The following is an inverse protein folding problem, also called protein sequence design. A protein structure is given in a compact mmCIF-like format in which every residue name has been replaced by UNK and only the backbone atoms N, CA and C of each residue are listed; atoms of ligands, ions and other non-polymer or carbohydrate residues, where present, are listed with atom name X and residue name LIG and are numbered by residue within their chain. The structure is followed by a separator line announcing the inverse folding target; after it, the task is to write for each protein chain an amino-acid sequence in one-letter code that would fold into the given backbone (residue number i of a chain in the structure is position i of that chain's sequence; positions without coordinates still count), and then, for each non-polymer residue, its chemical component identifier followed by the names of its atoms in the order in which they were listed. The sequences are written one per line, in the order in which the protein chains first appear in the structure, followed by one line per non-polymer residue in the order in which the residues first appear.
data_IF_258161886408
#
_entry.id   IF_258161886408
#
_cell.length_a   1.000
_cell.length_b   1.000
_cell.length_c   1.000
_cell.angle_alpha   90.00
_cell.angle_beta   90.00
_cell.angle_gamma   90.00
#
_symmetry.space_group_name_H-M   'P 1'
#
loop_
_entity.id
_entity.type
_entity.pdbx_description
1 polymer ?
#
# COMPACT_ATOMS: atom_id res chain seq x y z
N UNK A 1 9.76 -51.84 -12.63
CA UNK A 1 8.48 -51.40 -11.64
C UNK A 1 8.78 -51.82 -10.26
N UNK A 2 9.46 -52.90 -9.82
CA UNK A 2 9.44 -53.63 -8.64
C UNK A 2 9.84 -52.19 -7.68
N UNK A 3 11.34 -51.40 -7.89
CA UNK A 3 11.68 -50.48 -7.85
C UNK A 3 11.14 -49.30 -6.79
N UNK A 4 10.24 -48.68 -7.80
CA UNK A 4 9.13 -47.76 -6.89
C UNK A 4 8.05 -48.59 -5.95
N UNK A 5 7.76 -49.50 -6.27
CA UNK A 5 6.72 -50.57 -5.21
C UNK A 5 7.96 -50.28 -3.98
N UNK A 6 9.28 -50.67 -3.82
CA UNK A 6 9.94 -50.16 -2.53
C UNK A 6 10.24 -48.95 -2.13
N UNK A 7 10.31 -47.81 -2.89
CA UNK A 7 10.26 -46.56 -2.07
C UNK A 7 8.91 -46.31 -1.49
N UNK A 8 7.55 -46.98 -2.16
CA UNK A 8 6.62 -46.77 -1.76
C UNK A 8 5.80 -47.46 -0.14
N UNK A 9 6.73 -48.17 0.15
CA UNK A 9 6.82 -49.00 1.13
C UNK A 9 7.13 -48.02 2.46
N UNK A 10 8.15 -47.39 2.53
CA UNK A 10 8.61 -46.19 3.63
C UNK A 10 7.88 -44.51 3.73
N UNK A 11 7.31 -44.61 4.56
CA UNK A 11 6.43 -43.67 4.73
C UNK A 11 7.00 -42.54 4.29
N UNK A 12 8.55 -42.24 4.94
CA UNK A 12 9.39 -40.81 4.92
C UNK A 12 10.23 -40.61 3.25
N UNK A 13 10.03 -42.07 3.05
CA UNK A 13 10.63 -41.56 1.25
C UNK A 13 9.27 -41.18 0.20
N UNK A 14 8.18 -41.75 0.77
CA UNK A 14 6.96 -41.16 -0.21
C UNK A 14 6.75 -40.10 -0.05
N UNK A 15 6.71 -39.40 1.08
CA UNK A 15 6.67 -37.88 1.66
C UNK A 15 7.74 -36.91 0.89
N UNK A 16 8.82 -37.40 1.22
CA UNK A 16 9.67 -36.57 0.60
C UNK A 16 9.55 -36.67 -1.26
N UNK A 17 9.36 -37.76 -1.84
CA UNK A 17 8.81 -38.07 -3.49
C UNK A 17 7.85 -36.94 -3.43
N UNK A 18 6.95 -37.16 -2.96
CA UNK A 18 5.65 -35.66 -2.85
C UNK A 18 6.32 -34.32 -3.06
N UNK A 19 6.89 -34.17 -1.65
CA UNK A 19 7.73 -32.73 -1.81
C UNK A 19 8.46 -32.93 -3.20
N UNK A 20 8.98 -33.44 -3.58
CA UNK A 20 10.13 -33.13 -4.67
C UNK A 20 9.42 -33.35 -6.09
N UNK A 21 8.24 -33.85 -6.45
CA UNK A 21 7.18 -34.03 -7.11
C UNK A 21 6.50 -32.42 -7.30
N UNK A 22 5.87 -31.92 -5.89
CA UNK A 22 5.86 -30.37 -5.86
C UNK A 22 6.89 -29.44 -6.35
N UNK A 23 8.16 -29.46 -6.12
CA UNK A 23 9.13 -28.79 -6.49
C UNK A 23 9.40 -28.44 -8.14
N UNK A 24 9.16 -29.95 -8.73
CA UNK A 24 9.56 -29.89 -9.32
C UNK A 24 8.11 -29.56 -10.96
N UNK A 25 6.76 -29.72 -10.05
CA UNK A 25 5.76 -29.06 -10.73
C UNK A 25 6.03 -27.18 -10.43
N UNK A 26 6.19 -26.62 -9.33
CA UNK A 26 6.74 -25.77 -8.91
C UNK A 26 7.72 -24.96 -10.11
N UNK A 27 9.11 -25.57 -10.34
CA UNK A 27 9.83 -25.08 -11.55
C UNK A 27 9.37 -24.89 -12.47
N UNK A 28 8.92 -25.52 -13.21
CA UNK A 28 8.22 -26.22 -14.28
C UNK A 28 6.91 -24.99 -14.31
N UNK A 29 6.30 -25.13 -13.66
CA UNK A 29 4.91 -23.40 -13.40
C UNK A 29 5.48 -22.27 -13.54
N UNK A 30 6.34 -21.84 -12.66
CA UNK A 30 7.16 -20.76 -12.29
C UNK A 30 7.09 -19.87 -13.57
N UNK A 31 8.13 -20.28 -14.75
CA UNK A 31 8.51 -19.87 -15.96
C UNK A 31 7.06 -19.41 -16.69
N UNK A 32 6.40 -20.51 -16.77
CA UNK A 32 5.03 -19.87 -17.61
C UNK A 32 3.88 -19.27 -16.89
N UNK A 33 4.18 -18.90 -15.94
CA UNK A 33 3.29 -18.24 -14.66
C UNK A 33 3.84 -16.62 -14.44
N UNK A 34 5.56 -16.61 -14.68
CA UNK A 34 6.08 -15.49 -14.51
C UNK A 34 7.00 -15.33 -15.69
N UNK A 35 6.78 -15.30 -16.86
CA UNK A 35 8.03 -15.03 -18.11
C UNK A 35 9.01 -14.05 -17.40
N UNK A 36 10.25 -14.04 -18.35
CA UNK A 36 11.84 -13.84 -17.79
C UNK A 36 11.76 -11.96 -17.71
N UNK A 37 10.80 -11.27 -18.67
CA UNK A 37 10.68 -10.26 -18.79
C UNK A 37 10.20 -9.46 -17.47
N UNK A 38 8.88 -9.85 -17.39
CA UNK A 38 7.84 -9.68 -16.06
C UNK A 38 8.50 -9.89 -14.83
N UNK A 39 9.24 -10.88 -14.70
CA UNK A 39 10.30 -11.29 -13.44
C UNK A 39 11.57 -9.93 -13.33
N UNK A 40 11.44 -9.50 -14.42
CA UNK A 40 13.02 -8.76 -14.59
C UNK A 40 11.70 -7.18 -14.09
N UNK A 41 10.91 -7.07 -14.49
CA UNK A 41 9.77 -5.84 -14.00
C UNK A 41 9.83 -6.24 -12.52
N UNK A 42 9.16 -6.86 -12.09
CA UNK A 42 9.25 -7.36 -10.72
C UNK A 42 10.15 -6.92 -9.90
N UNK A 43 11.36 -7.49 -10.16
CA UNK A 43 12.63 -7.42 -9.43
C UNK A 43 13.25 -6.24 -9.43
N UNK A 44 13.32 -5.59 -10.48
CA UNK A 44 13.66 -3.91 -10.42
C UNK A 44 13.08 -3.52 -9.40
N UNK A 45 11.92 -3.87 -9.63
CA UNK A 45 11.05 -3.06 -8.91
C UNK A 45 10.66 -1.31 -9.19
N UNK A 46 10.94 -1.00 -10.02
CA UNK A 46 10.42 0.05 -10.90
C UNK A 46 9.14 1.00 -10.11
N UNK A 47 9.16 1.94 -10.48
CA UNK A 47 8.11 3.06 -9.79
C UNK A 47 6.99 2.23 -10.25
N UNK A 48 5.44 2.53 -10.09
CA UNK A 48 4.46 1.70 -9.76
C UNK A 48 4.35 0.48 -9.28
N UNK A 49 5.29 -0.30 -9.12
CA UNK A 49 5.40 -2.04 -8.82
C UNK A 49 5.31 -2.74 -7.38
N UNK A 50 6.18 -1.77 -6.37
CA UNK A 50 5.93 -2.06 -5.19
C UNK A 50 5.18 -0.85 -4.35
N UNK A 51 5.15 0.45 -4.73
CA UNK A 51 5.24 1.35 -3.85
C UNK A 51 3.88 1.40 -2.70
N UNK A 52 3.12 0.46 -3.02
CA UNK A 52 1.87 0.39 -2.14
C UNK A 52 2.57 -0.69 -0.79
N UNK A 53 3.32 -1.16 -1.18
CA UNK A 53 3.72 -2.86 -0.49
C UNK A 53 5.51 -2.33 0.13
N UNK A 54 5.71 -1.60 1.35
CA UNK A 54 6.62 -1.66 1.75
C UNK A 54 7.83 -2.54 2.07
N UNK A 55 8.71 -2.61 1.65
CA UNK A 55 10.01 -3.83 1.57
C UNK A 55 9.71 -5.03 2.78
N UNK A 56 9.57 -4.21 3.86
CA UNK A 56 9.70 -4.53 5.02
C UNK A 56 8.26 -4.83 5.89
N UNK A 57 7.45 -4.37 5.34
CA UNK A 57 5.84 -5.39 5.20
C UNK A 57 5.81 -6.41 5.87
N UNK A 58 4.92 -6.82 7.35
CA UNK A 58 5.01 -8.32 7.73
C UNK A 58 3.79 -8.60 6.47
N UNK A 59 4.25 -10.12 6.27
CA UNK A 59 2.76 -10.69 5.55
C UNK A 59 1.17 -10.71 6.28
N UNK A 60 0.24 -10.20 6.09
CA UNK A 60 -1.13 -10.14 6.56
C UNK A 60 -1.72 -11.57 7.43
N UNK A 61 -1.12 -12.58 7.18
CA UNK A 61 -1.49 -13.84 7.32
C UNK A 61 -1.00 -13.66 9.13
N UNK A 62 0.05 -12.64 9.48
CA UNK A 62 0.41 -12.65 10.75
C UNK A 62 -0.54 -12.27 11.83
N UNK A 63 -1.75 -11.61 10.87
CA UNK A 63 -3.20 -11.29 12.27
C UNK A 63 -4.20 -12.36 12.15
N UNK A 64 -3.83 -13.59 11.80
CA UNK A 64 -4.36 -15.16 11.73
C UNK A 64 -3.95 -15.24 12.99
N UNK A 65 -2.93 -15.08 14.04
CA UNK A 65 -2.19 -16.02 15.50
C UNK A 65 -3.53 -15.04 16.54
N UNK A 66 -4.36 -15.92 17.42
CA UNK A 66 -5.00 -15.23 18.13
C UNK A 66 -4.13 -14.04 19.25
N UNK A 67 -4.87 -12.42 19.41
CA UNK A 67 -4.22 -11.84 19.83
C UNK A 67 -4.06 -10.48 19.22
N UNK A 68 -3.55 -10.94 17.82
CA UNK A 68 -2.92 -10.42 16.28
C UNK A 68 -3.98 -9.36 15.88
N UNK A 69 -3.79 -8.11 16.07
CA UNK A 69 -4.33 -7.24 15.48
C UNK A 69 -4.07 -6.33 14.61
N UNK A 70 -2.81 -6.31 14.05
CA UNK A 70 -1.91 -5.46 13.22
C UNK A 70 -2.87 -4.55 12.38
N UNK A 71 -1.85 -3.56 11.98
CA UNK A 71 -2.01 -2.84 10.36
C UNK A 71 -2.06 -3.10 9.08
N UNK A 72 -3.23 -3.29 8.64
CA UNK A 72 -2.71 -3.87 7.28
C UNK A 72 -2.80 -2.75 6.08
N UNK A 73 -2.11 -2.99 5.29
CA UNK A 73 -2.00 -1.67 3.92
C UNK A 73 -3.20 -1.43 3.72
N UNK A 74 -3.97 -0.55 3.40
CA UNK A 74 -4.98 -0.41 3.10
C UNK A 74 -4.82 0.95 2.21
N UNK A 75 -5.71 0.52 1.04
CA UNK A 75 -5.16 1.49 -0.45
C UNK A 75 -6.57 1.69 -1.11
N UNK A 76 -6.50 3.17 -0.74
CA UNK A 76 -7.98 4.06 -1.48
C UNK A 76 -7.25 4.44 -2.84
N UNK A 77 -8.35 4.42 -3.57
CA UNK A 77 -7.76 5.37 -5.11
C UNK A 77 -8.82 5.53 -5.92
N UNK A 78 -8.52 7.02 -5.93
CA UNK A 78 -9.71 8.19 -6.43
C UNK A 78 -10.04 7.42 -7.59
N UNK A 79 -8.94 7.10 -8.66
CA UNK A 79 -9.45 6.65 -10.33
C UNK A 79 -10.11 5.13 -10.35
N UNK A 80 -10.23 4.49 -9.16
CA UNK A 80 -10.84 3.21 -9.40
C UNK A 80 -12.50 3.61 -8.83
N UNK A 81 -12.39 4.28 -7.85
CA UNK A 81 -13.49 4.31 -7.04
C UNK A 81 -13.92 6.07 -7.27
N UNK A 82 -14.95 6.30 -8.51
CA UNK A 82 -15.35 7.83 -8.54
C UNK A 82 -16.39 8.67 -7.22
N UNK A 83 -16.87 7.45 -6.40
CA UNK A 83 -17.45 8.36 -5.35
C UNK A 83 -16.75 9.48 -3.83
N UNK A 84 -15.03 8.48 -4.29
CA UNK A 84 -14.35 9.39 -3.55
C UNK A 84 -14.32 11.16 -4.19
N UNK A 85 -14.30 11.25 -5.13
CA UNK A 85 -14.17 12.24 -5.80
C UNK A 85 -15.36 12.80 -6.34
N UNK A 86 -15.55 14.47 -5.38
CA UNK A 86 -16.24 15.17 -6.06
C UNK A 86 -16.00 16.32 -6.76
N UNK A 87 -16.53 17.40 -8.25
CA UNK A 87 -16.41 17.87 -9.09
C UNK A 87 -16.70 19.12 -8.35
N UNK A 88 -16.55 20.46 -8.43
CA UNK A 88 -17.51 21.45 -8.68
C UNK A 88 -17.33 22.91 -9.45
N UNK A 89 -17.70 22.86 -10.44
CA UNK A 89 -17.23 23.66 -10.86
C UNK A 89 -17.69 25.25 -10.78
N UNK A 90 -16.34 25.96 -10.29
CA UNK A 90 -16.67 27.79 -9.43
C UNK A 90 -16.71 28.65 -10.46
N UNK A 91 -16.53 28.62 -11.49
CA UNK A 91 -16.56 29.19 -12.75
C UNK A 91 -16.29 28.41 -14.20
N UNK A 92 -16.27 28.97 -15.41
CA UNK A 92 -15.80 28.78 -16.36
C UNK A 92 -14.09 28.48 -16.68
N UNK A 93 -13.34 28.29 -15.51
CA UNK A 93 -12.30 28.26 -15.73
C UNK A 93 -11.36 27.75 -14.38
N UNK A 94 -12.09 27.43 -13.46
CA UNK A 94 -12.09 27.42 -12.59
C UNK A 94 -12.66 25.99 -11.91
N UNK A 95 -12.20 24.74 -11.80
CA UNK A 95 -13.05 23.69 -11.15
C UNK A 95 -12.22 23.06 -9.93
N UNK A 96 -13.18 23.23 -8.67
CA UNK A 96 -12.79 23.00 -7.62
C UNK A 96 -13.50 20.94 -7.70
N UNK A 97 -12.44 20.41 -6.91
CA UNK A 97 -12.23 19.07 -6.75
C UNK A 97 -12.13 18.46 -5.48
N UNK A 98 -12.91 18.27 -4.81
CA UNK A 98 -12.55 17.48 -3.50
C UNK A 98 -12.75 16.08 -3.88
N UNK A 99 -11.38 15.55 -2.81
CA UNK A 99 -11.27 14.22 -2.67
C UNK A 99 -11.56 13.61 -1.24
N UNK A 100 -12.58 12.62 -1.08
CA UNK A 100 -12.88 12.57 0.56
C UNK A 100 -12.57 10.94 0.71
N UNK A 101 -11.41 10.45 1.46
CA UNK A 101 -10.99 9.17 1.73
C UNK A 101 -11.08 8.93 3.31
N UNK A 102 -12.36 8.10 3.36
CA UNK A 102 -12.58 7.53 4.97
C UNK A 102 -11.84 6.39 5.20
N UNK A 103 -10.71 6.28 6.36
CA UNK A 103 -10.20 5.50 6.54
C UNK A 103 -10.69 4.69 8.12
N UNK A 104 -11.59 3.74 7.86
CA UNK A 104 -12.06 2.82 9.12
C UNK A 104 -10.88 1.95 9.90
N UNK A 105 -10.45 2.70 10.89
CA UNK A 105 -9.08 2.74 11.30
C UNK A 105 -9.39 1.74 12.76
N UNK A 106 -9.04 0.35 12.59
CA UNK A 106 -9.54 -0.76 13.88
C UNK A 106 -8.05 -1.21 14.42
N UNK A 107 -7.58 -1.03 14.11
CA UNK A 107 -6.01 -1.76 14.35
C UNK A 107 -5.46 -1.29 16.03
N UNK A 108 -4.79 -2.62 16.80
CA UNK A 108 -4.10 -2.11 18.03
C UNK A 108 -3.01 -0.62 17.88
N UNK A 109 -2.00 -0.71 16.91
CA UNK A 109 -0.91 -0.20 16.84
C UNK A 109 -1.19 0.79 15.36
N UNK A 110 0.07 1.68 15.35
CA UNK A 110 -0.35 3.06 14.17
C UNK A 110 0.36 2.02 13.30
N UNK A 111 -0.22 3.01 12.09
CA UNK A 111 0.59 2.34 11.00
C UNK A 111 2.01 3.08 10.52
N UNK A 112 2.62 2.10 9.61
CA UNK A 112 4.26 2.07 9.37
C UNK A 112 4.31 3.56 8.51
N UNK A 113 3.57 3.96 7.74
CA UNK A 113 3.30 4.88 6.58
C UNK A 113 1.79 5.71 6.43
N UNK A 114 1.89 7.05 6.01
CA UNK A 114 1.06 7.26 5.31
C UNK A 114 1.45 8.12 3.81
N UNK A 115 1.68 7.22 2.79
CA UNK A 115 1.65 8.10 1.44
C UNK A 115 0.70 8.55 0.88
N UNK A 116 0.69 9.30 0.17
CA UNK A 116 -0.56 10.26 -1.10
C UNK A 116 0.45 10.27 -1.97
N UNK A 117 -0.55 9.25 -3.29
CA UNK A 117 0.07 9.67 -4.45
C UNK A 117 -0.66 9.99 -5.21
N UNK A 118 -0.31 11.38 -5.97
CA UNK A 118 -0.48 12.00 -6.85
C UNK A 118 -0.51 11.56 -8.34
N UNK A 119 -1.48 12.08 -9.17
CA UNK A 119 -1.72 11.56 -10.40
C UNK A 119 -2.46 12.59 -11.50
N UNK A 120 -1.62 14.12 -11.46
CA UNK A 120 -1.98 14.91 -12.04
C UNK A 120 -2.01 14.96 -13.33
N UNK A 121 -3.16 15.46 -14.50
CA UNK A 121 -3.41 15.80 -15.89
C UNK A 121 -3.78 17.33 -15.88
N UNK A 122 -3.19 17.64 -16.78
CA UNK A 122 -3.51 19.29 -17.24
C UNK A 122 -3.18 19.79 -18.15
N UNK A 123 -3.92 21.18 -18.44
CA UNK A 123 -3.42 21.64 -20.03
C UNK A 123 -2.65 22.89 -19.85
N UNK A 124 -3.34 23.99 -19.20
CA UNK A 124 -2.81 25.27 -19.33
C UNK A 124 -1.91 25.25 -17.40
N UNK A 125 -2.89 25.26 -17.19
CA UNK A 125 -2.57 25.39 -15.45
C UNK A 125 -2.12 24.07 -14.54
N UNK A 126 -1.34 24.12 -13.79
CA UNK A 126 -1.08 22.93 -13.01
C UNK A 126 -2.19 23.33 -11.52
N UNK A 127 -2.29 21.97 -11.21
CA UNK A 127 -3.62 22.15 -10.34
C UNK A 127 -2.41 22.09 -8.35
N UNK A 128 -3.39 22.74 -7.25
CA UNK A 128 -2.89 23.25 -6.94
C UNK A 128 -3.84 22.37 -5.59
N UNK A 129 -3.42 21.87 -4.88
CA UNK A 129 -3.77 20.84 -3.76
C UNK A 129 -3.58 20.92 -2.07
N UNK A 130 -4.56 21.15 -1.92
CA UNK A 130 -4.23 20.96 0.09
C UNK A 130 -4.76 19.81 0.83
N UNK A 131 -3.63 19.44 1.49
CA UNK A 131 -4.17 18.55 1.81
C UNK A 131 -4.54 18.45 3.42
N UNK A 132 -5.39 17.90 4.22
CA UNK A 132 -6.26 18.00 4.84
C UNK A 132 -6.50 16.93 6.06
N UNK A 133 -6.22 16.83 7.01
CA UNK A 133 -6.50 15.05 7.65
C UNK A 133 -7.21 15.96 8.85
N UNK A 134 -8.13 14.83 9.19
CA UNK A 134 -9.59 15.47 10.15
C UNK A 134 -9.38 13.84 11.29
N UNK A 135 -8.77 14.18 12.37
CA UNK A 135 -8.87 12.89 13.04
C UNK A 135 -10.05 12.92 13.70
N UNK A 136 -10.46 11.44 14.52
CA UNK A 136 -11.71 11.34 14.93
C UNK A 136 -12.16 12.20 16.20
N UNK A 137 -11.09 12.74 17.17
CA UNK A 137 -11.22 14.01 18.11
C UNK A 137 -11.78 15.20 17.21
N UNK A 138 -11.73 15.43 16.08
CA UNK A 138 -12.20 16.34 15.57
C UNK A 138 -11.24 17.82 15.16
N UNK A 139 -10.09 17.50 15.33
CA UNK A 139 -8.78 18.33 15.40
C UNK A 139 -8.82 18.23 13.87
N UNK A 140 -8.62 19.62 13.04
CA UNK A 140 -8.07 19.30 11.44
C UNK A 140 -6.78 19.99 11.42
N UNK A 141 -5.72 19.00 11.02
CA UNK A 141 -4.64 19.37 10.95
C UNK A 141 -3.63 19.47 9.05
N UNK A 142 -3.68 20.29 8.63
CA UNK A 142 -3.23 20.73 7.77
C UNK A 142 -1.96 20.24 7.54
N UNK A 143 -2.04 19.34 6.30
CA UNK A 143 -0.54 18.50 6.16
C UNK A 143 0.56 19.24 5.29
N UNK A 144 -0.34 19.50 4.08
CA UNK A 144 0.56 20.56 3.13
C UNK A 144 -0.20 21.29 2.34
N UNK A 145 0.53 21.91 1.49
CA UNK A 145 -0.42 22.85 0.10
C UNK A 145 0.70 22.92 -0.97
N UNK A 146 0.49 22.26 -1.66
CA UNK A 146 1.43 22.28 -2.91
C UNK A 146 0.94 22.43 -4.55
N UNK A 147 1.69 22.80 -5.08
CA UNK A 147 1.35 22.70 -6.83
C UNK A 147 2.03 21.28 -7.69
N UNK A 148 1.24 20.25 -7.90
CA UNK A 148 0.94 19.19 -8.01
C UNK A 148 1.88 19.09 -9.47
N UNK A 149 2.89 19.01 -10.12
CA UNK A 149 3.93 19.07 -11.38
C UNK A 149 2.93 17.49 -12.36
N UNK A 150 2.98 16.63 -11.61
CA UNK A 150 2.21 15.35 -12.54
C UNK A 150 2.51 14.11 -11.75
N UNK A 151 3.23 13.20 -11.93
CA UNK A 151 3.16 12.23 -10.80
C UNK A 151 3.80 12.35 -9.54
N UNK A 152 3.11 12.27 -8.45
CA UNK A 152 4.20 13.08 -7.11
C UNK A 152 4.16 11.91 -6.01
N UNK A 153 5.16 11.98 -4.82
CA UNK A 153 4.37 11.13 -3.71
C UNK A 153 4.69 12.06 -2.62
N UNK A 154 3.65 12.13 -1.60
CA UNK A 154 4.02 12.96 -0.35
C UNK A 154 3.77 11.38 0.70
N UNK A 155 4.97 11.54 1.47
CA UNK A 155 4.98 10.67 2.71
C UNK A 155 4.75 11.83 3.80
N UNK A 156 3.72 10.98 4.21
CA UNK A 156 3.42 12.29 5.83
C UNK A 156 4.91 11.88 6.75
N UNK A 157 5.29 10.80 6.70
CA UNK A 157 6.42 10.72 7.75
C UNK A 157 7.81 12.01 7.29
N UNK A 158 7.83 12.07 6.60
CA UNK A 158 8.65 13.02 5.66
C UNK A 158 7.92 14.86 6.30
N UNK A 159 7.46 15.06 6.34
CA UNK A 159 6.69 16.13 6.77
C UNK A 159 7.21 17.06 7.77
N UNK A 160 7.87 18.03 7.27
CA UNK A 160 8.83 19.11 8.37
C UNK A 160 7.63 19.80 8.94
N UNK A 161 6.60 20.69 8.00
CA UNK A 161 5.29 21.21 8.84
C UNK A 161 5.35 20.31 10.00
N UNK A 162 4.70 19.49 9.61
CA UNK A 162 3.95 18.08 11.04
C UNK A 162 4.79 18.84 11.93
N UNK A 163 6.37 17.59 11.83
CA UNK A 163 7.24 17.44 13.32
C UNK A 163 7.58 18.71 13.88
N UNK A 164 7.22 19.81 12.98
CA UNK A 164 7.22 21.49 13.67
C UNK A 164 6.37 21.49 14.50
N UNK A 165 5.17 21.11 14.26
CA UNK A 165 3.84 21.62 15.13
C UNK A 165 3.63 21.00 15.81
N UNK A 166 3.82 20.01 15.94
CA UNK A 166 4.32 18.59 17.08
C UNK A 166 5.49 18.17 17.31
N UNK A 167 6.42 18.51 18.10
CA UNK A 167 8.15 18.36 18.43
C UNK A 167 7.97 17.65 19.24
N UNK A 168 8.96 16.02 18.92
CA UNK A 168 9.07 14.86 19.81
C UNK A 168 7.95 13.77 19.26
N UNK A 169 7.12 14.12 18.93
CA UNK A 169 5.79 13.05 18.50
C UNK A 169 6.03 12.73 17.37
N UNK A 170 6.01 10.90 17.06
CA UNK A 170 5.66 10.57 15.52
C UNK A 170 4.57 10.42 15.31
N UNK A 171 4.76 11.06 12.92
CA UNK A 171 3.90 11.73 12.77
C UNK A 171 2.46 11.08 13.07
N UNK A 172 2.80 9.65 12.77
CA UNK A 172 1.31 8.69 12.64
C UNK A 172 0.96 8.22 14.25
N UNK A 173 1.47 8.65 15.46
CA UNK A 173 0.81 9.00 16.89
C UNK A 173 -0.19 10.21 16.66
N UNK A 174 0.53 11.35 16.20
CA UNK A 174 0.12 12.33 15.97
C UNK A 174 -1.62 12.45 15.40
N UNK A 175 -1.15 11.71 13.99
CA UNK A 175 -2.87 11.32 13.18
C UNK A 175 -3.86 10.56 13.45
N UNK A 176 -2.97 9.52 14.16
CA UNK A 176 -4.18 8.38 14.47
C UNK A 176 -3.78 8.03 16.10
N UNK A 177 -3.26 8.25 16.58
CA UNK A 177 -3.01 8.39 18.65
C UNK A 177 -4.51 9.75 18.98
N UNK A 178 -4.76 8.83 20.46
CA UNK A 178 -5.63 9.79 20.94
C UNK A 178 -4.51 10.65 21.89
N UNK A 179 -5.02 11.82 21.80
CA UNK A 179 -4.39 13.28 22.17
C UNK A 179 -4.03 12.72 23.80
#
# INVERSE_FOLDING_TARGET
MQTLRLLLRYPSAAFGMVIIAMLVALAIYAPIALPYSEAIRLWRGGEGVWQESPKNARPSWYNYFPGVNLPETIILNSQTDPALKQRTQLSDSLTDVLFTFNIDYTYDGFPQEVAIFFTSVYKEKRPHVTLTWHTPDGRKIQLDDLTVQGSETYYVAQDTRLARSFPGQPAMEVLFGDP
#
